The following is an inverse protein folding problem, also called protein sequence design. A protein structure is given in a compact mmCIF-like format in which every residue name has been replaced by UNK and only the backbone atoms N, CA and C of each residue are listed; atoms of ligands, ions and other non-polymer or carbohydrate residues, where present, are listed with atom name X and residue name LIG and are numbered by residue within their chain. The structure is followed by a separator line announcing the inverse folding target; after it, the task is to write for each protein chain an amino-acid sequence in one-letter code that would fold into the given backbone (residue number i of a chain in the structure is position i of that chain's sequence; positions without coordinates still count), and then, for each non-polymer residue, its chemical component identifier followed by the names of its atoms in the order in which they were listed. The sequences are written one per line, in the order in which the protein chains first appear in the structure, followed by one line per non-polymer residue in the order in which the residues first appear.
data_IF_614451913304
#
_entry.id   IF_614451913304
#
_cell.length_a   1.000
_cell.length_b   1.000
_cell.length_c   1.000
_cell.angle_alpha   90.00
_cell.angle_beta   90.00
_cell.angle_gamma   90.00
#
_symmetry.space_group_name_H-M   'P 1'
#
loop_
_entity.id
_entity.type
_entity.pdbx_description
1 polymer ?
#
# COMPACT_ATOMS: atom_id res chain seq x y z
N UNK A 1 -20.66 2.37 -2.55
CA UNK A 1 -21.99 3.27 -2.77
C UNK A 1 -21.51 4.83 -2.67
N UNK A 2 -22.43 5.85 -3.72
CA UNK A 2 -21.62 6.74 -3.30
C UNK A 2 -22.70 7.80 -2.27
N UNK A 3 -21.59 8.69 -2.10
CA UNK A 3 -22.22 9.55 -0.71
C UNK A 3 -23.61 9.59 -0.83
N UNK A 4 -24.11 10.22 -2.12
CA UNK A 4 -25.39 10.73 -2.64
C UNK A 4 -26.16 9.61 -2.62
N UNK A 5 -25.98 8.55 -3.16
CA UNK A 5 -27.01 7.55 -3.13
C UNK A 5 -27.36 7.23 -1.89
N UNK A 6 -26.40 7.05 -0.89
CA UNK A 6 -26.71 6.87 1.04
C UNK A 6 -27.25 8.15 1.47
N UNK A 7 -27.54 9.16 0.97
CA UNK A 7 -28.09 10.55 1.12
C UNK A 7 -29.67 9.92 0.90
N UNK A 8 -30.09 9.55 -0.09
CA UNK A 8 -31.11 9.15 -0.71
C UNK A 8 -31.78 8.18 -0.49
N UNK A 9 -31.32 7.29 -0.23
CA UNK A 9 -31.68 5.91 0.72
C UNK A 9 -32.40 6.22 2.01
N UNK A 10 -31.54 7.56 2.79
CA UNK A 10 -31.40 7.35 4.26
C UNK A 10 -33.04 8.60 4.06
N UNK A 11 -32.97 9.48 2.98
CA UNK A 11 -34.06 10.11 2.88
C UNK A 11 -35.25 9.17 2.85
N UNK A 12 -35.58 8.36 1.71
CA UNK A 12 -36.63 7.41 1.14
C UNK A 12 -37.10 6.22 2.61
N UNK A 13 -36.09 5.99 3.80
CA UNK A 13 -36.27 5.42 4.84
C UNK A 13 -36.51 5.93 5.77
N UNK A 14 -36.34 6.89 6.13
CA UNK A 14 -36.90 8.09 6.84
C UNK A 14 -38.36 8.82 6.72
N UNK A 15 -38.63 9.16 5.24
CA UNK A 15 -40.26 9.75 5.19
C UNK A 15 -39.90 11.25 5.40
N UNK A 16 -40.93 11.26 6.76
CA UNK A 16 -41.16 12.63 6.99
C UNK A 16 -40.85 12.79 8.28
N UNK A 17 -41.08 11.24 8.98
CA UNK A 17 -40.67 11.04 10.57
C UNK A 17 -39.24 11.90 10.97
N UNK A 18 -38.46 11.90 10.42
CA UNK A 18 -37.01 12.93 10.94
C UNK A 18 -36.35 13.95 10.00
N UNK A 19 -36.08 15.33 10.60
CA UNK A 19 -36.03 16.22 10.20
C UNK A 19 -34.54 16.59 9.32
N UNK A 20 -34.55 16.86 8.30
CA UNK A 20 -33.23 17.25 7.37
C UNK A 20 -31.85 17.35 8.14
N UNK A 21 -32.20 18.06 8.99
CA UNK A 21 -31.16 18.72 9.92
C UNK A 21 -30.54 17.34 11.06
N UNK A 22 -31.33 16.35 11.19
CA UNK A 22 -31.02 15.52 11.81
C UNK A 22 -30.47 14.10 10.75
N UNK A 23 -31.22 13.84 9.86
CA UNK A 23 -30.81 12.95 8.82
C UNK A 23 -29.10 13.50 8.34
N UNK A 24 -29.64 14.80 7.86
CA UNK A 24 -27.45 15.30 7.52
C UNK A 24 -26.69 15.30 8.74
N UNK A 25 -26.88 15.28 10.11
CA UNK A 25 -25.92 14.27 11.09
C UNK A 25 -25.50 13.13 11.10
N UNK A 26 -26.53 12.42 10.77
CA UNK A 26 -26.80 10.72 10.87
C UNK A 26 -26.01 10.60 9.50
N UNK A 27 -25.76 11.11 8.43
CA UNK A 27 -25.32 10.64 6.64
C UNK A 27 -23.74 10.98 6.98
N UNK A 28 -23.72 12.20 7.55
CA UNK A 28 -22.24 12.48 8.01
C UNK A 28 -21.41 11.77 8.91
N UNK A 29 -22.16 11.25 9.80
CA UNK A 29 -21.31 9.82 10.59
C UNK A 29 -21.02 8.62 10.25
N UNK A 30 -21.76 8.81 8.88
CA UNK A 30 -21.74 7.13 8.32
C UNK A 30 -20.42 7.36 7.42
N UNK A 31 -20.04 8.58 6.76
CA UNK A 31 -18.84 8.80 5.82
C UNK A 31 -17.52 8.45 6.81
N UNK A 32 -16.88 8.06 5.74
CA UNK A 32 -15.05 8.00 6.70
C UNK A 32 -14.80 9.64 6.54
N UNK A 33 -14.05 9.50 7.43
CA UNK A 33 -13.72 10.84 8.45
C UNK A 33 -12.89 11.96 7.24
N UNK A 34 -12.14 11.23 6.34
CA UNK A 34 -11.83 12.34 5.29
C UNK A 34 -12.49 12.99 4.68
N UNK A 35 -13.88 12.58 4.08
CA UNK A 35 -14.47 13.31 3.40
C UNK A 35 -15.45 13.77 4.48
N UNK A 36 -15.70 13.62 6.27
CA UNK A 36 -16.30 13.77 6.44
C UNK A 36 -16.13 16.00 7.15
N UNK A 37 -14.76 15.44 7.73
CA UNK A 37 -13.79 16.83 8.14
C UNK A 37 -13.88 17.90 7.03
N UNK A 38 -13.95 17.10 5.70
CA UNK A 38 -13.85 18.95 4.92
C UNK A 38 -15.74 19.10 5.02
N UNK A 39 -16.79 18.04 4.46
CA UNK A 39 -18.22 18.68 4.78
C UNK A 39 -18.91 18.88 6.13
N UNK A 40 -17.96 18.68 6.86
CA UNK A 40 -18.47 19.50 8.34
C UNK A 40 -18.64 20.72 8.49
N UNK A 41 -17.62 21.37 7.86
CA UNK A 41 -17.14 22.82 7.97
C UNK A 41 -18.24 23.88 6.62
N UNK A 42 -18.95 22.73 5.81
CA UNK A 42 -19.84 23.73 4.77
C UNK A 42 -21.03 23.84 5.42
N UNK A 43 -21.40 24.97 5.01
CA UNK A 43 -22.82 25.49 4.85
C UNK A 43 -23.63 25.38 3.86
N UNK A 44 -23.07 24.89 2.90
CA UNK A 44 -24.33 24.17 2.05
C UNK A 44 -25.77 23.40 2.42
N UNK A 45 -26.28 23.47 1.57
CA UNK A 45 -27.69 22.71 1.69
C UNK A 45 -27.31 20.90 1.56
N UNK A 46 -28.21 19.81 1.75
CA UNK A 46 -27.99 18.55 1.82
C UNK A 46 -27.98 18.02 0.61
N UNK A 47 -28.59 18.41 -0.54
CA UNK A 47 -28.03 18.51 -1.92
C UNK A 47 -26.91 18.75 -2.53
N UNK A 48 -26.41 20.02 -2.02
CA UNK A 48 -24.53 20.16 -2.91
C UNK A 48 -23.70 19.44 -1.74
N UNK A 49 -23.88 19.35 -0.64
CA UNK A 49 -23.52 18.71 0.13
C UNK A 49 -22.89 17.64 -0.79
N UNK A 50 -24.05 16.85 -0.59
CA UNK A 50 -24.23 15.19 -1.39
C UNK A 50 -23.26 14.99 -2.70
N UNK A 51 -23.24 16.30 -3.61
CA UNK A 51 -22.67 16.21 -4.64
C UNK A 51 -21.65 16.67 -4.35
N UNK A 52 -21.25 17.36 -3.41
CA UNK A 52 -19.46 17.45 -3.17
C UNK A 52 -18.64 16.22 -2.49
N UNK A 53 -19.93 15.37 -1.32
CA UNK A 53 -18.63 14.24 -0.45
C UNK A 53 -18.78 13.09 -2.01
N UNK A 54 -19.44 13.23 -3.10
CA UNK A 54 -19.57 12.56 -4.18
C UNK A 54 -18.36 12.70 -4.68
N UNK A 55 -17.62 14.11 -5.23
CA UNK A 55 -16.32 14.48 -5.84
C UNK A 55 -15.29 13.90 -4.68
N UNK A 56 -15.12 14.27 -3.34
CA UNK A 56 -14.41 13.77 -3.10
C UNK A 56 -14.54 12.45 -2.59
N UNK A 57 -15.19 11.62 -2.64
CA UNK A 57 -15.18 10.13 -3.05
C UNK A 57 -14.09 9.08 -4.29
N UNK A 58 -14.67 10.41 -4.98
CA UNK A 58 -14.11 10.10 -6.19
C UNK A 58 -12.54 10.51 -6.74
N UNK A 59 -12.31 11.69 -5.83
CA UNK A 59 -10.88 11.89 -5.34
C UNK A 59 -10.29 10.86 -4.66
N UNK A 60 -10.73 10.28 -3.55
CA UNK A 60 -10.54 9.50 -2.97
C UNK A 60 -10.06 7.58 -3.67
N UNK A 61 -11.55 7.24 -3.91
CA UNK A 61 -11.77 6.03 -4.60
C UNK A 61 -10.46 6.22 -5.79
N UNK A 62 -10.44 7.32 -6.30
CA UNK A 62 -9.30 7.14 -7.97
C UNK A 62 -7.87 6.73 -6.95
N UNK A 63 -7.47 5.72 -7.09
CA UNK A 63 -5.77 5.55 -7.21
C UNK A 63 -5.56 6.97 -7.86
N UNK A 64 -5.31 7.80 -7.73
CA UNK A 64 -4.31 9.38 -8.41
C UNK A 64 -3.19 8.53 -8.24
N UNK A 65 -2.73 8.11 -9.55
CA UNK A 65 -1.26 8.60 -10.03
C UNK A 65 -0.30 8.88 -8.50
N UNK A 66 -0.28 8.13 -7.69
CA UNK A 66 1.16 8.48 -7.09
C UNK A 66 2.57 8.22 -7.68
N UNK A 67 2.27 8.08 -9.06
CA UNK A 67 3.21 8.17 -10.21
C UNK A 67 3.63 9.92 -10.37
N UNK A 68 3.86 10.44 -9.31
CA UNK A 68 4.83 11.42 -9.27
C UNK A 68 5.62 11.13 -7.87
N UNK A 69 6.82 10.38 -7.87
CA UNK A 69 8.86 11.11 -7.34
C UNK A 69 8.16 10.29 -5.84
N UNK A 70 7.35 9.44 -5.18
CA UNK A 70 7.38 9.37 -3.64
C UNK A 70 8.72 8.48 -3.82
N UNK A 71 9.75 8.90 -3.72
CA UNK A 71 11.58 8.31 -3.19
C UNK A 71 11.70 6.93 -3.46
N UNK A 72 11.35 6.37 -4.49
CA UNK A 72 11.71 5.06 -4.49
C UNK A 72 13.06 4.46 -4.82
N UNK A 73 13.64 5.71 -4.31
CA UNK A 73 15.27 5.23 -4.07
C UNK A 73 15.68 5.03 -2.81
N UNK A 74 14.88 4.62 -1.36
CA UNK A 74 15.05 3.54 -0.72
C UNK A 74 14.83 2.52 -1.15
N UNK A 75 13.47 2.09 -1.45
CA UNK A 75 13.03 0.96 -2.05
C UNK A 75 14.33 0.37 -2.85
N UNK A 76 14.79 1.42 -4.12
CA UNK A 76 15.73 0.56 -5.35
C UNK A 76 17.11 0.52 -4.93
N UNK A 77 17.25 1.17 -3.37
CA UNK A 77 18.65 1.64 -2.98
C UNK A 77 18.45 -0.21 -1.93
N UNK A 78 17.12 -0.65 -1.14
CA UNK A 78 17.10 -1.85 -1.03
C UNK A 78 17.65 -3.11 -1.77
N UNK A 79 16.73 -2.81 -3.06
CA UNK A 79 16.45 -3.82 -3.62
C UNK A 79 18.43 -3.77 -4.61
N UNK A 80 18.72 -2.85 -4.75
CA UNK A 80 20.11 -3.09 -5.19
C UNK A 80 20.99 -3.89 -4.08
N UNK A 81 20.98 -3.49 -3.22
CA UNK A 81 21.50 -4.13 -1.48
C UNK A 81 21.09 -5.60 -1.67
N UNK A 82 20.03 -5.97 -1.90
CA UNK A 82 19.56 -7.65 -1.41
C UNK A 82 20.35 -8.20 -3.17
N UNK A 83 20.44 -7.51 -4.53
CA UNK A 83 21.21 -7.92 -5.36
C UNK A 83 22.33 -8.42 -4.97
N UNK A 84 22.88 -7.31 -4.34
CA UNK A 84 24.69 -7.81 -4.34
C UNK A 84 24.53 -8.91 -3.21
N UNK A 85 23.74 -8.77 -2.26
CA UNK A 85 23.95 -9.57 -1.24
C UNK A 85 23.79 -11.13 -1.68
N UNK A 86 23.14 -11.40 -2.69
CA UNK A 86 22.60 -12.22 -3.25
C UNK A 86 23.40 -13.17 -4.30
N UNK A 87 24.60 -12.38 -5.06
CA UNK A 87 26.03 -12.33 -5.37
C UNK A 87 26.98 -12.84 -4.37
N UNK A 88 26.98 -12.00 -3.58
CA UNK A 88 27.99 -12.49 -2.65
C UNK A 88 27.82 -13.77 -1.52
N UNK A 89 26.49 -14.21 -1.43
CA UNK A 89 26.03 -15.49 -1.47
C UNK A 89 26.41 -16.65 -1.85
N UNK A 90 26.11 -15.88 -3.82
CA UNK A 90 26.48 -17.07 -4.36
C UNK A 90 28.32 -17.39 -4.50
N UNK A 91 29.14 -16.48 -4.47
CA UNK A 91 30.50 -16.61 -4.38
C UNK A 91 30.97 -17.15 -3.07
N UNK A 92 30.49 -16.58 -2.02
CA UNK A 92 30.84 -17.72 -1.06
C UNK A 92 30.26 -19.46 -0.99
N UNK A 93 29.30 -19.63 -1.41
CA UNK A 93 28.78 -20.33 -1.96
C UNK A 93 30.18 -21.66 -2.75
N UNK A 94 30.11 -21.34 -3.87
CA UNK A 94 31.27 -21.35 -4.79
C UNK A 94 32.47 -21.67 -4.22
N UNK A 95 33.25 -20.49 -3.48
CA UNK A 95 34.73 -20.06 -2.89
C UNK A 95 34.33 -21.68 -2.01
N UNK A 96 33.73 -21.53 -1.15
CA UNK A 96 33.95 -22.95 -0.33
C UNK A 96 33.82 -24.59 -1.10
N UNK A 97 33.33 -24.46 -1.70
CA UNK A 97 32.99 -25.96 -2.49
C UNK A 97 34.59 -26.03 -3.23
N UNK A 98 35.25 -24.52 -4.23
CA UNK A 98 36.74 -24.88 -4.15
C UNK A 98 37.53 -25.11 -3.28
N UNK A 99 37.46 -24.74 -2.24
CA UNK A 99 38.46 -24.45 -1.04
C UNK A 99 38.56 -26.18 -0.66
N UNK A 100 37.40 -26.89 -0.36
CA UNK A 100 37.02 -28.02 0.01
C UNK A 100 37.86 -29.37 -0.65
N UNK A 101 37.67 -28.83 -2.19
CA UNK A 101 38.47 -29.53 -3.69
C UNK A 101 39.81 -29.92 -3.16
N UNK A 102 40.55 -28.65 -2.83
CA UNK A 102 41.73 -28.86 -2.76
C UNK A 102 42.36 -29.71 -1.61
N UNK A 103 41.98 -29.36 -0.36
CA UNK A 103 42.37 -29.95 0.63
C UNK A 103 42.27 -31.26 0.66
N UNK A 104 41.39 -32.29 -0.33
CA UNK A 104 40.90 -34.21 -0.70
C UNK A 104 42.54 -34.06 -1.84
N UNK A 105 42.51 -33.25 -2.75
CA UNK A 105 43.69 -33.42 -3.87
C UNK A 105 45.19 -33.51 -3.47
N UNK A 106 45.41 -32.54 -2.33
CA UNK A 106 46.58 -32.97 -1.75
C UNK A 106 47.20 -34.07 -0.42
N UNK A 107 46.14 -35.52 -0.35
CA UNK A 107 46.59 -36.28 0.70
C UNK A 107 47.05 -37.34 -0.28
N UNK A 108 46.79 -37.38 -1.88
CA UNK A 108 47.00 -38.77 -2.52
C UNK A 108 48.49 -38.59 -3.58
N UNK A 109 48.96 -37.71 -3.00
CA UNK A 109 50.48 -37.33 -3.47
C UNK A 109 51.79 -37.89 -2.71
N UNK A 110 51.32 -38.61 -1.71
CA UNK A 110 52.40 -38.79 -0.68
C UNK A 110 53.24 -40.50 -0.50
N UNK A 111 52.06 -41.20 -1.42
CA UNK A 111 52.44 -42.93 -1.14
C UNK A 111 53.33 -43.48 -2.39
N UNK A 112 53.93 -42.72 -3.30
CA UNK A 112 54.60 -43.38 -4.20
C UNK A 112 55.60 -43.13 -4.55
N UNK A 113 56.92 -43.21 -3.72
CA UNK A 113 58.07 -43.27 -3.87
C UNK A 113 58.70 -44.48 -2.59
N UNK A 114 58.89 -45.53 -2.94
CA UNK A 114 59.52 -46.97 -2.44
C UNK A 114 59.19 -48.09 -3.40
N UNK A 115 60.45 -48.60 -3.88
CA UNK A 115 60.31 -49.93 -4.42
C UNK A 115 60.85 -50.06 -5.91
#
# INVERSE_FOLDING_TARGET
MKPSQLLRKMKSLAGDNITEKVLRTLWLDKLPDSIKNILVVSSENSENLSVMADKIFEINSSPEIYSATADNSAVKNILEKVSLLEKQISELYINKRKSRSKFKNSSQTRNKSRS
#
